data_IF_790059075471
#
_entry.id   IF_790059075471
#
_cell.length_a   1.000
_cell.length_b   1.000
_cell.length_c   1.000
_cell.angle_alpha   90.00
_cell.angle_beta   90.00
_cell.angle_gamma   90.00
#
_symmetry.space_group_name_H-M   'P 1'
#
loop_
_entity.id
_entity.type
_entity.pdbx_description
1 polymer ?
#
# COMPACT_ATOMS: atom_id res chain seq x y z
N UNK A 1 6.56 4.53 -3.65
CA UNK A 1 7.58 3.09 -4.16
C UNK A 1 7.50 3.41 -5.85
N UNK A 2 6.43 4.46 -6.40
CA UNK A 2 6.26 3.99 -7.67
C UNK A 2 7.80 4.75 -8.36
N UNK A 3 7.79 6.20 -7.73
CA UNK A 3 9.35 6.98 -8.05
C UNK A 3 10.51 5.68 -7.84
N UNK A 4 10.58 5.46 -6.48
CA UNK A 4 11.85 4.76 -6.88
C UNK A 4 11.99 3.45 -7.78
N UNK A 5 10.91 3.17 -7.90
CA UNK A 5 10.98 2.07 -9.19
C UNK A 5 11.31 2.61 -10.39
N UNK A 6 10.75 3.95 -10.73
CA UNK A 6 11.24 4.74 -12.25
C UNK A 6 12.70 5.09 -12.14
N UNK A 7 12.96 5.07 -10.81
CA UNK A 7 14.34 5.84 -11.13
C UNK A 7 15.34 4.20 -11.63
N UNK A 8 14.52 3.12 -11.07
CA UNK A 8 15.86 1.71 -11.53
C UNK A 8 15.83 1.78 -13.35
N UNK A 9 14.69 2.42 -13.88
CA UNK A 9 14.50 2.68 -15.03
C UNK A 9 15.41 2.80 -16.47
N UNK A 10 16.37 3.53 -15.99
CA UNK A 10 17.50 3.95 -16.89
C UNK A 10 18.69 3.04 -16.75
N UNK A 11 18.93 1.99 -15.39
CA UNK A 11 19.29 0.99 -15.04
C UNK A 11 19.11 -0.08 -16.22
N UNK A 12 17.86 -0.43 -15.98
CA UNK A 12 17.51 -1.93 -16.66
C UNK A 12 17.67 -1.34 -18.35
N UNK A 13 17.38 -0.28 -18.61
CA UNK A 13 17.59 0.21 -20.51
C UNK A 13 18.82 -0.11 -20.86
N UNK A 14 19.74 0.21 -19.70
CA UNK A 14 21.42 0.16 -20.35
C UNK A 14 21.96 -1.12 -20.19
N UNK A 15 21.42 -1.65 -19.20
CA UNK A 15 21.42 -3.35 -19.42
C UNK A 15 21.15 -3.98 -20.40
N UNK A 16 20.40 -3.72 -21.00
CA UNK A 16 19.65 -4.51 -21.80
C UNK A 16 20.22 -4.42 -23.11
N UNK A 17 20.66 -2.94 -23.67
CA UNK A 17 21.44 -2.27 -24.51
C UNK A 17 23.04 -2.76 -24.60
N UNK A 18 23.59 -3.43 -23.52
CA UNK A 18 24.77 -3.75 -23.03
C UNK A 18 25.05 -5.09 -23.99
N UNK A 19 25.78 -5.37 -25.03
CA UNK A 19 26.15 -6.23 -26.00
C UNK A 19 26.94 -7.29 -25.02
N UNK A 20 27.84 -6.79 -23.75
CA UNK A 20 28.44 -8.00 -23.10
C UNK A 20 28.02 -9.02 -22.14
N UNK A 21 28.27 -9.89 -21.67
CA UNK A 21 27.49 -10.73 -20.41
C UNK A 21 27.42 -10.03 -19.35
N UNK A 22 26.51 -10.31 -18.74
CA UNK A 22 26.04 -9.55 -16.81
C UNK A 22 26.70 -10.49 -16.41
N UNK A 23 27.54 -10.30 -15.56
CA UNK A 23 28.32 -10.79 -14.49
C UNK A 23 27.07 -11.77 -13.80
N UNK A 24 27.40 -12.96 -13.16
CA UNK A 24 26.40 -13.67 -12.57
C UNK A 24 26.16 -13.11 -11.18
N UNK A 25 26.87 -12.42 -10.41
CA UNK A 25 26.42 -11.43 -9.16
C UNK A 25 25.12 -10.40 -9.15
N UNK A 26 25.32 -9.98 -10.63
CA UNK A 26 24.71 -8.62 -10.85
C UNK A 26 23.17 -9.50 -11.44
N UNK A 27 23.48 -10.47 -11.93
CA UNK A 27 22.40 -11.06 -12.50
C UNK A 27 21.23 -11.51 -11.40
N UNK A 28 22.35 -12.24 -10.09
CA UNK A 28 20.90 -12.38 -9.12
C UNK A 28 20.94 -10.79 -8.37
N UNK A 29 21.41 -9.99 -8.16
CA UNK A 29 21.29 -8.82 -7.31
C UNK A 29 19.65 -8.16 -8.38
N UNK A 30 20.07 -8.36 -9.94
CA UNK A 30 18.56 -8.40 -9.93
C UNK A 30 17.59 -8.59 -10.39
N UNK A 31 17.67 -9.89 -9.95
CA UNK A 31 16.63 -11.57 -9.81
C UNK A 31 15.76 -10.61 -8.64
N UNK A 32 16.83 -10.28 -7.54
CA UNK A 32 15.97 -9.69 -6.34
C UNK A 32 15.41 -8.76 -6.47
N UNK A 33 16.00 -7.76 -7.60
CA UNK A 33 14.98 -6.05 -7.56
C UNK A 33 13.68 -6.70 -8.31
N UNK A 34 13.65 -7.45 -9.49
CA UNK A 34 12.53 -7.99 -9.95
C UNK A 34 11.73 -8.24 -9.06
N UNK A 35 11.83 -9.39 -8.39
CA UNK A 35 11.13 -10.06 -7.34
C UNK A 35 10.17 -8.61 -6.35
N UNK A 36 11.19 -7.89 -5.92
CA UNK A 36 10.71 -6.55 -5.30
C UNK A 36 9.93 -5.63 -5.68
N UNK A 37 10.21 -5.38 -6.90
CA UNK A 37 9.89 -4.65 -7.81
C UNK A 37 7.92 -5.65 -8.49
N UNK A 38 7.98 -6.79 -8.49
CA UNK A 38 6.65 -7.84 -8.81
C UNK A 38 5.94 -7.95 -7.64
N UNK A 39 6.29 -7.93 -6.86
CA UNK A 39 5.69 -7.47 -4.98
C UNK A 39 5.30 -6.45 -4.57
N UNK A 40 5.88 -5.40 -5.27
CA UNK A 40 5.38 -3.82 -5.04
C UNK A 40 3.92 -3.82 -5.73
N UNK A 41 4.61 -4.36 -7.36
CA UNK A 41 3.16 -4.13 -8.04
C UNK A 41 2.04 -5.12 -7.48
N UNK A 42 1.73 -5.88 -7.21
CA UNK A 42 0.98 -7.02 -6.62
C UNK A 42 0.31 -6.35 -5.02
N UNK A 43 1.14 -5.65 -4.42
CA UNK A 43 0.81 -5.22 -3.10
C UNK A 43 -0.14 -3.45 -4.09
N UNK A 44 0.59 -2.77 -4.77
CA UNK A 44 -0.84 -1.88 -5.07
C UNK A 44 -1.30 -2.12 -5.93
N UNK A 45 -1.63 -2.87 -6.11
CA UNK A 45 -2.80 -3.38 -7.29
C UNK A 45 -4.08 -4.20 -6.27
N UNK A 46 -3.74 -4.76 -4.86
CA UNK A 46 -4.67 -5.19 -3.78
C UNK A 46 -4.91 -4.14 -3.32
N UNK A 47 -4.58 -2.91 -3.15
CA UNK A 47 -4.89 -1.63 -2.74
C UNK A 47 -5.81 -1.24 -3.26
N UNK A 48 -5.73 -1.39 -4.70
CA UNK A 48 -6.80 -0.37 -5.82
C UNK A 48 -7.76 -1.27 -5.85
N UNK A 49 -7.83 -2.50 -6.34
CA UNK A 49 -8.86 -3.67 -6.18
C UNK A 49 -9.34 -3.39 -4.63
N UNK A 50 -9.13 -3.34 -3.64
CA UNK A 50 -9.77 -3.84 -2.42
C UNK A 50 -10.84 -1.93 -2.09
N UNK A 51 -11.32 -2.44 -0.90
CA UNK A 51 -12.27 -1.77 -0.15
C UNK A 51 -11.26 -0.35 0.29
N UNK A 52 -11.57 1.02 -0.26
CA UNK A 52 -10.65 2.32 0.45
C UNK A 52 -11.13 2.54 2.11
N UNK A 53 -12.33 2.16 2.54
CA UNK A 53 -12.78 1.76 4.01
C UNK A 53 -12.22 0.72 4.71
N UNK A 54 -11.62 -0.50 3.81
CA UNK A 54 -11.13 -1.72 4.52
C UNK A 54 -9.20 -1.28 4.53
N UNK A 55 -8.78 -0.48 3.12
CA UNK A 55 -7.50 -0.24 3.47
C UNK A 55 -7.15 0.65 4.29
N UNK A 56 -8.01 1.62 4.84
CA UNK A 56 -8.26 2.42 5.89
C UNK A 56 -7.67 2.00 7.26
N UNK A 57 -8.49 0.83 7.24
CA UNK A 57 -8.54 0.35 8.62
C UNK A 57 -6.97 -0.56 8.74
N UNK A 58 -6.60 -1.00 7.88
CA UNK A 58 -5.18 -1.96 7.37
C UNK A 58 -4.26 -0.93 7.23
N UNK A 59 -4.17 0.50 7.49
CA UNK A 59 -3.24 1.84 6.94
C UNK A 59 -1.63 1.42 7.84
N UNK A 60 -1.37 0.98 9.13
CA UNK A 60 -0.43 0.06 9.27
C UNK A 60 0.44 -1.10 8.83
N UNK A 61 -0.94 -2.03 8.92
CA UNK A 61 -0.20 -3.14 8.11
C UNK A 61 0.33 -3.31 6.33
N UNK A 62 -0.38 -1.92 5.93
CA UNK A 62 -0.06 -2.12 4.24
C UNK A 62 1.25 -1.65 4.44
N UNK A 63 1.60 -0.40 5.17
CA UNK A 63 2.91 0.60 5.34
C UNK A 63 3.34 -0.15 5.30
N UNK A 64 3.59 -1.33 6.83
CA UNK A 64 4.67 -2.00 7.16
C UNK A 64 5.04 -2.72 5.89
N UNK A 65 4.42 -3.47 5.34
CA UNK A 65 4.14 -4.51 4.13
C UNK A 65 5.47 -3.51 2.80
N UNK A 66 5.02 -1.96 2.79
CA UNK A 66 5.51 -2.07 1.81
C UNK A 66 7.03 -0.75 2.34
N UNK A 67 7.28 -0.92 3.77
CA UNK A 67 8.30 -0.48 3.84
C UNK A 67 9.63 -2.20 4.33
N UNK A 68 9.01 -3.02 4.32
CA UNK A 68 9.84 -4.26 4.10
C UNK A 68 10.11 -4.77 2.38
N UNK A 69 9.33 -4.01 1.37
CA UNK A 69 9.58 -4.20 0.59
C UNK A 69 11.08 -3.40 -0.23
N UNK A 70 10.86 -2.00 0.68
CA UNK A 70 11.74 -0.96 0.43
C UNK A 70 12.96 -1.49 1.10
N UNK A 71 12.89 -1.86 2.46
CA UNK A 71 14.44 -2.84 2.82
C UNK A 71 15.16 -3.49 2.39
N UNK A 72 14.50 -4.58 1.25
CA UNK A 72 14.60 -5.59 0.72
C UNK A 72 15.09 -5.19 -0.66
N UNK A 73 14.22 -3.95 -1.07
CA UNK A 73 15.68 -2.91 -2.48
C UNK A 73 16.95 -2.59 -1.83
N UNK A 74 16.79 -1.96 -1.00
CA UNK A 74 18.14 -1.56 -0.14
C UNK A 74 18.76 -2.11 -0.21
N UNK A 75 18.78 -4.01 0.39
CA UNK A 75 20.00 -4.78 0.27
C UNK A 75 20.09 -5.47 -0.87
N UNK A 76 19.17 -5.64 -1.82
CA UNK A 76 19.70 -5.57 -3.35
C UNK A 76 20.79 -4.57 -3.83
N UNK A 77 20.51 -3.24 -3.52
CA UNK A 77 21.04 -2.11 -4.34
C UNK A 77 22.37 -2.44 -3.61
N UNK A 78 22.49 -3.06 -2.18
CA UNK A 78 23.85 -2.88 -1.05
C UNK A 78 24.91 -3.78 -1.93
N UNK A 79 24.07 -4.83 -2.17
CA UNK A 79 25.47 -5.59 -2.97
C UNK A 79 25.07 -5.93 -4.59
N UNK A 80 24.33 -5.18 -5.30
CA UNK A 80 24.77 -4.45 -6.53
C UNK A 80 26.28 -4.48 -6.99
N UNK A 81 26.71 -5.20 -7.68
CA UNK A 81 28.23 -4.96 -8.46
C UNK A 81 28.32 -3.67 -9.26
N UNK A 82 27.69 -2.49 -9.07
CA UNK A 82 27.43 -1.53 -10.25
C UNK A 82 28.86 -1.40 -10.74
N UNK A 83 30.16 -1.34 -10.40
CA UNK A 83 31.35 -1.39 -11.02
C UNK A 83 31.63 -2.34 -12.14
N UNK A 84 30.69 -3.38 -12.50
CA UNK A 84 31.05 -4.34 -13.05
C UNK A 84 29.81 -4.20 -14.64
N UNK A 85 29.10 -3.20 -13.82
CA UNK A 85 27.79 -2.92 -15.30
C UNK A 85 28.43 -1.79 -16.25
N UNK A 86 28.63 -1.91 -17.77
CA UNK A 86 28.51 -0.87 -18.18
C UNK A 86 27.36 0.31 -18.28
N UNK A 87 27.31 1.05 -17.52
CA UNK A 87 26.61 1.86 -16.99
C UNK A 87 27.42 3.63 -17.22
N UNK A 88 26.81 3.94 -17.75
CA UNK A 88 26.95 5.77 -17.54
C UNK A 88 26.60 6.21 -16.58
N UNK A 89 27.99 7.16 -16.00
CA UNK A 89 27.88 8.13 -15.05
C UNK A 89 26.43 8.83 -14.31
N UNK A 90 25.69 9.23 -15.31
CA UNK A 90 24.18 9.36 -14.86
C UNK A 90 23.27 8.71 -14.51
N UNK A 91 23.30 7.48 -15.00
CA UNK A 91 22.96 6.12 -14.28
C UNK A 91 23.73 5.22 -13.02
N UNK A 92 24.80 5.76 -13.06
CA UNK A 92 25.48 5.02 -12.16
C UNK A 92 24.96 6.15 -10.26
N UNK A 93 25.29 6.83 -11.06
CA UNK A 93 24.82 8.58 -9.67
C UNK A 93 23.15 7.97 -9.34
N UNK A 94 22.46 7.63 -10.28
CA UNK A 94 20.91 7.69 -9.98
C UNK A 94 20.88 6.47 -9.31
N UNK A 95 21.65 5.32 -9.63
CA UNK A 95 21.46 3.75 -8.59
C UNK A 95 21.77 4.51 -7.11
N UNK A 96 22.98 4.92 -7.37
CA UNK A 96 23.65 5.65 -5.78
C UNK A 96 22.59 6.15 -5.02
N UNK A 97 22.23 7.18 -5.60
CA UNK A 97 21.36 8.28 -5.09
C UNK A 97 19.74 7.46 -4.46
N UNK A 98 19.71 6.38 -5.22
CA UNK A 98 17.94 5.31 -4.88
C UNK A 98 18.77 4.47 -4.12
N UNK A 99 20.09 4.27 -3.86
CA UNK A 99 20.23 3.45 -2.66
C UNK A 99 19.95 3.99 -1.30
N UNK A 100 20.82 5.23 -1.11
CA UNK A 100 21.46 5.92 -0.31
C UNK A 100 19.60 6.50 0.47
N UNK A 101 18.78 6.95 -0.43
CA UNK A 101 17.29 7.22 -0.22
C UNK A 101 16.93 6.03 0.51
N UNK A 102 16.85 4.71 -0.36
CA UNK A 102 16.14 3.69 0.05
C UNK A 102 16.37 3.05 1.33
N UNK A 103 18.04 3.06 2.12
CA UNK A 103 18.58 2.86 3.18
C UNK A 103 18.30 3.54 3.77
N UNK A 104 17.81 5.14 4.07
CA UNK A 104 17.43 6.31 4.62
C UNK A 104 15.59 6.44 5.65
N UNK A 105 15.03 5.20 4.34
CA UNK A 105 13.58 5.46 4.79
C UNK A 105 13.20 4.90 5.86
N UNK A 106 12.55 5.33 6.98
CA UNK A 106 11.89 4.41 7.80
C UNK A 106 10.56 4.37 7.67
N UNK A 107 9.95 3.56 8.38
CA UNK A 107 8.25 3.23 8.31
C UNK A 107 7.58 4.27 8.94
N UNK A 108 6.48 4.64 7.58
CA UNK A 108 6.08 6.16 7.78
C UNK A 108 4.19 5.64 8.00
N UNK A 109 3.51 6.15 8.63
CA UNK A 109 2.08 6.44 8.77
C UNK A 109 1.40 7.58 8.79
N UNK A 110 0.37 8.14 8.34
CA UNK A 110 0.56 9.29 8.39
C UNK A 110 -0.93 9.68 9.65
N UNK A 111 0.00 10.62 10.96
CA UNK A 111 -1.04 10.74 11.86
C UNK A 111 -2.27 10.93 11.92
N UNK A 112 -2.74 11.53 11.03
CA UNK A 112 -4.16 11.72 10.64
C UNK A 112 -4.78 10.82 9.80
N UNK A 113 -4.17 9.57 9.18
CA UNK A 113 -4.43 8.42 8.74
C UNK A 113 -5.33 7.43 10.01
N UNK A 114 -4.12 7.53 10.95
CA UNK A 114 -4.42 6.80 12.24
C UNK A 114 -5.44 7.44 12.86
N UNK A 115 -5.29 8.41 12.71
CA UNK A 115 -6.83 9.26 13.86
C UNK A 115 -8.18 9.05 12.83
N UNK A 116 -7.90 8.69 11.81
CA UNK A 116 -9.45 8.37 10.87
C UNK A 116 -10.05 7.55 10.90
N UNK A 117 -8.64 6.33 11.23
CA UNK A 117 -8.86 5.07 11.37
C UNK A 117 -9.49 4.61 13.09
N UNK A 118 -9.62 5.57 13.30
CA UNK A 118 -9.23 5.10 15.03
C UNK A 118 -10.97 5.71 15.51
N UNK A 119 -11.32 7.33 14.80
CA UNK A 119 -12.69 7.40 14.63
C UNK A 119 -13.51 6.63 13.72
N UNK A 120 -13.40 6.01 12.60
CA UNK A 120 -13.96 4.68 12.02
C UNK A 120 -14.02 3.47 12.98
N UNK A 121 -13.09 3.29 13.62
CA UNK A 121 -13.49 2.40 14.45
C UNK A 121 -14.75 2.23 15.21
N UNK A 122 -14.36 3.67 16.17
CA UNK A 122 -15.54 4.09 17.36
C UNK A 122 -17.07 4.20 16.36
N UNK A 123 -17.10 4.59 15.55
CA UNK A 123 -18.34 4.87 14.66
C UNK A 123 -18.83 3.17 14.55
N UNK A 124 -17.79 2.02 13.54
CA UNK A 124 -18.23 0.75 13.37
C UNK A 124 -18.76 -0.01 14.30
N UNK A 125 -18.27 0.62 15.60
CA UNK A 125 -18.15 -0.02 16.27
C UNK A 125 -19.62 0.30 17.92
N UNK A 126 -20.08 1.18 17.29
CA UNK A 126 -21.27 2.60 18.13
C UNK A 126 -22.70 1.30 17.71
N UNK A 127 -23.27 0.98 19.46
CA UNK A 127 -24.30 0.69 19.23
C UNK A 127 -25.60 1.79 19.05
N UNK A 128 -26.53 1.66 18.28
CA UNK A 128 -27.35 2.30 17.86
C UNK A 128 -28.18 2.63 18.56
N UNK A 129 -27.86 2.60 19.68
CA UNK A 129 -28.73 3.02 21.55
C UNK A 129 -29.72 4.46 21.29
N UNK A 130 -29.72 5.59 20.11
CA UNK A 130 -30.28 6.29 20.28
C UNK A 130 -30.51 7.15 19.04
N UNK A 131 -31.58 7.66 18.69
CA UNK A 131 -31.68 8.27 16.87
C UNK A 131 -30.58 9.07 17.09
N UNK A 132 -30.34 9.75 17.91
CA UNK A 132 -29.37 10.94 17.64
C UNK A 132 -28.09 10.74 17.42
N UNK A 133 -27.47 9.37 18.35
CA UNK A 133 -26.33 8.99 18.25
C UNK A 133 -26.09 8.64 16.44
N UNK A 134 -26.71 7.48 16.12
CA UNK A 134 -26.65 7.31 14.65
C UNK A 134 -26.51 8.34 13.80
N UNK A 135 -27.12 9.79 14.06
CA UNK A 135 -27.19 10.18 12.96
C UNK A 135 -26.10 11.70 12.60
N UNK A 136 -25.46 11.33 14.51
CA UNK A 136 -23.94 12.22 14.04
C UNK A 136 -22.87 11.10 14.11
N UNK A 137 -23.00 9.73 14.16
CA UNK A 137 -22.04 8.58 13.27
C UNK A 137 -22.27 8.70 11.77
N UNK A 138 -23.48 8.92 11.48
CA UNK A 138 -23.13 9.15 9.87
C UNK A 138 -22.56 10.23 9.51
N UNK A 139 -22.72 11.55 9.91
CA UNK A 139 -22.37 12.51 9.99
C UNK A 139 -20.88 12.06 9.89
N UNK A 140 -20.18 11.88 10.92
CA UNK A 140 -18.55 11.26 10.83
C UNK A 140 -17.95 10.07 9.96
N UNK A 141 -19.20 8.87 9.32
CA UNK A 141 -18.90 8.18 8.66
C UNK A 141 -18.46 8.70 7.11
N UNK A 142 -19.52 9.97 6.92
CA UNK A 142 -19.84 10.55 5.58
C UNK A 142 -18.32 11.58 5.36
N UNK A 143 -17.89 12.25 6.24
CA UNK A 143 -16.90 13.24 6.40
C UNK A 143 -15.12 12.20 6.00
N UNK A 144 -15.19 11.08 6.98
CA UNK A 144 -14.24 9.82 6.63
C UNK A 144 -14.46 9.20 5.35
N UNK A 145 -15.21 9.00 4.37
CA UNK A 145 -15.55 8.30 3.55
C UNK A 145 -15.12 9.76 1.90
N UNK A 146 -15.69 11.12 2.36
CA UNK A 146 -15.39 12.10 1.88
C UNK A 146 -13.81 12.23 1.78
N UNK A 147 -13.16 11.71 2.73
CA UNK A 147 -11.53 12.06 3.23
C UNK A 147 -10.72 11.08 2.12
N UNK A 148 -11.19 10.23 2.04
CA UNK A 148 -10.98 8.64 1.61
C UNK A 148 -10.98 8.49 -0.49
N UNK A 149 -11.90 9.37 -0.23
CA UNK A 149 -12.73 9.81 -1.95
C UNK A 149 -13.62 9.64 -2.02
N UNK A 150 -14.23 8.82 -1.23
CA UNK A 150 -15.97 7.97 -1.48
C UNK A 150 -16.68 9.56 -1.60
N UNK A 151 -17.11 10.22 -2.71
CA UNK A 151 -17.74 10.78 -2.76
C UNK A 151 -19.50 11.30 -3.14
N UNK A 152 -19.49 10.28 -4.30
CA UNK A 152 -20.95 10.77 -5.01
C UNK A 152 -21.50 8.93 -4.51
N UNK A 153 -22.85 8.71 -5.34
CA UNK A 153 -23.66 7.70 -4.48
C UNK A 153 -22.62 6.31 -4.99
N UNK A 154 -22.12 6.45 -6.28
CA UNK A 154 -21.71 5.61 -7.36
C UNK A 154 -20.04 4.58 -6.56
N UNK A 155 -19.38 5.96 -5.45
CA UNK A 155 -18.35 5.13 -4.57
C UNK A 155 -18.95 4.33 -4.05
N UNK A 156 -20.02 5.08 -3.16
CA UNK A 156 -20.54 4.30 -1.92
C UNK A 156 -20.96 2.82 -2.49
N UNK A 157 -22.21 2.29 -3.62
CA UNK A 157 -22.36 1.37 -4.02
C UNK A 157 -21.14 0.34 -4.68
N UNK A 158 -20.12 0.98 -4.94
CA UNK A 158 -19.07 -0.37 -5.42
C UNK A 158 -18.23 -0.27 -4.45
N UNK A 159 -18.31 0.80 -2.85
CA UNK A 159 -17.53 0.15 -1.76
C UNK A 159 -17.75 -0.47 -0.78
N UNK A 160 -19.97 -0.84 -0.51
CA UNK A 160 -20.34 -1.44 -0.11
C UNK A 160 -20.10 -2.89 -0.21
N UNK A 161 -20.08 -3.12 -1.82
CA UNK A 161 -19.87 -4.45 -2.65
C UNK A 161 -18.47 -4.98 -1.91
N UNK A 162 -17.41 -4.38 -2.20
CA UNK A 162 -15.95 -3.88 -2.05
C UNK A 162 -15.95 -4.71 -0.38
N UNK A 163 -16.89 -4.16 0.29
CA UNK A 163 -17.51 -4.28 2.15
C UNK A 163 -17.72 -5.15 2.69
N UNK A 164 -18.85 -6.08 1.82
CA UNK A 164 -19.21 -7.46 1.81
C UNK A 164 -18.17 -8.83 1.53
N UNK A 165 -17.72 -8.05 0.82
CA UNK A 165 -16.26 -9.10 0.38
C UNK A 165 -15.57 -9.27 1.35
N UNK A 166 -14.93 -7.89 1.46
CA UNK A 166 -14.37 -8.68 2.67
C UNK A 166 -14.76 -9.09 4.31
N UNK A 167 -16.05 -8.39 4.41
CA UNK A 167 -16.98 -9.17 5.89
C UNK A 167 -17.03 -11.06 5.52
N UNK A 168 -17.26 -11.16 4.37
CA UNK A 168 -17.39 -12.85 3.87
C UNK A 168 -15.40 -12.79 4.00
N UNK A 169 -14.84 -12.91 3.78
CA UNK A 169 -12.95 -12.92 4.31
C UNK A 169 -13.15 -13.27 5.33
N UNK A 170 -13.21 -12.30 5.79
CA UNK A 170 -13.19 -12.49 8.10
C UNK A 170 -13.89 -13.11 8.73
N UNK A 171 -14.77 -13.52 7.80
CA UNK A 171 -15.73 -14.49 8.23
C UNK A 171 -15.13 -15.96 9.11
N UNK A 172 -14.30 -15.89 7.68
CA UNK A 172 -13.65 -17.10 7.55
C UNK A 172 -12.27 -17.09 8.27
N UNK A 173 -11.63 -16.33 8.62
CA UNK A 173 -10.52 -16.18 9.43
C UNK A 173 -11.06 -16.11 11.07
N UNK A 174 -12.18 -16.20 11.46
CA UNK A 174 -12.79 -15.95 12.67
C UNK A 174 -13.26 -14.77 13.45
N UNK A 175 -12.93 -13.03 12.35
CA UNK A 175 -13.06 -12.06 12.73
C UNK A 175 -14.57 -11.91 12.75
N UNK A 176 -15.49 -12.25 13.65
CA UNK A 176 -17.03 -11.94 14.14
C UNK A 176 -17.22 -10.84 14.32
N UNK A 177 -16.41 -10.04 15.30
CA UNK A 177 -16.13 -8.80 15.64
C UNK A 177 -16.16 -7.50 14.51
N UNK A 178 -15.35 -7.82 13.66
CA UNK A 178 -14.76 -7.34 12.87
C UNK A 178 -15.95 -7.53 11.56
N UNK A 179 -16.67 -8.41 11.39
CA UNK A 179 -17.64 -9.02 10.52
C UNK A 179 -19.29 -8.28 10.86
N UNK A 180 -19.26 -7.96 12.73
CA UNK A 180 -20.09 -7.28 12.53
C UNK A 180 -19.77 -5.57 12.49
N UNK A 181 -18.85 -5.24 12.48
CA UNK A 181 -18.41 -3.64 12.69
C UNK A 181 -18.69 -3.25 10.88
N UNK A 182 -18.17 -4.43 10.59
CA UNK A 182 -18.54 -3.56 8.90
C UNK A 182 -19.76 -3.33 8.45
N UNK A 183 -20.58 -4.69 9.21
CA UNK A 183 -22.20 -4.76 8.61
C UNK A 183 -23.02 -3.44 9.16
N UNK A 184 -22.27 -2.74 10.55
CA UNK A 184 -22.67 -1.68 11.10
C UNK A 184 -22.86 -0.43 10.42
N UNK A 185 -21.31 -0.63 9.76
CA UNK A 185 -20.60 0.50 8.87
C UNK A 185 -22.10 0.29 8.00
N UNK A 186 -22.44 -0.77 6.82
CA UNK A 186 -22.75 -0.70 5.50
C UNK A 186 -24.36 -0.05 5.55
N UNK A 187 -24.45 -0.65 7.04
CA UNK A 187 -26.34 -0.19 7.21
C UNK A 187 -26.18 1.10 7.67
N UNK A 188 -24.96 1.86 8.15
CA UNK A 188 -24.91 3.47 8.23
C UNK A 188 -24.79 4.06 7.05
N UNK A 189 -24.38 3.70 5.96
CA UNK A 189 -23.79 4.52 4.75
C UNK A 189 -24.75 3.85 3.79
N UNK A 190 -25.74 2.87 3.77
CA UNK A 190 -26.89 2.35 2.58
C UNK A 190 -27.95 3.59 2.74
#
# INVERSE_FOLDING_TARGET
MIRRIKLLYSLFEEIQDTNGSIPPSSILCLTELFSVIRRVKGLIQECKDGSCVWGLIQTEFVSNQFYVLVKQMGRALDILPVSLLDLTADTREQVELLHKQVKRVDSYVDPRELQRREVLLQVMASEKNSKNKGFIDFGIAKEIMSCIGLINPFDYEEEISKLEVEAKKQAGTGGLIMVSNINNLISLIS
#
